data_IF_466779296476
#
_entry.id   IF_466779296476
#
_cell.length_a   1.000
_cell.length_b   1.000
_cell.length_c   1.000
_cell.angle_alpha   90.00
_cell.angle_beta   90.00
_cell.angle_gamma   90.00
#
_symmetry.space_group_name_H-M   'P 1'
#
loop_
_entity.id
_entity.type
_entity.pdbx_description
1 polymer ?
#
# COMPACT_ATOMS: atom_id res chain seq x y z
N UNK A 1 -58.25 30.84 -19.10
CA UNK A 1 -56.99 29.82 -19.54
C UNK A 1 -55.88 30.26 -19.98
N UNK A 2 -55.24 31.05 -20.40
CA UNK A 2 -53.78 31.55 -20.79
C UNK A 2 -53.34 31.89 -19.50
N UNK A 3 -53.95 32.43 -18.76
CA UNK A 3 -53.14 32.51 -17.41
C UNK A 3 -52.66 31.81 -16.51
N UNK A 4 -53.82 30.45 -16.26
CA UNK A 4 -53.48 29.27 -15.85
C UNK A 4 -52.36 28.74 -16.46
N UNK A 5 -51.78 28.24 -17.29
CA UNK A 5 -51.14 28.08 -18.36
C UNK A 5 -49.84 28.94 -17.59
N UNK A 6 -49.80 30.02 -17.93
CA UNK A 6 -48.52 30.68 -17.84
C UNK A 6 -47.93 30.28 -16.24
N UNK A 7 -48.80 30.61 -15.72
CA UNK A 7 -48.79 30.86 -14.44
C UNK A 7 -48.21 29.23 -13.90
N UNK A 8 -48.56 27.89 -14.82
CA UNK A 8 -47.91 26.61 -14.40
C UNK A 8 -46.45 26.50 -15.04
N UNK A 9 -46.43 27.38 -16.34
CA UNK A 9 -45.21 27.02 -17.17
C UNK A 9 -44.02 27.95 -15.82
N UNK A 10 -44.26 29.08 -15.32
CA UNK A 10 -43.13 29.59 -14.46
C UNK A 10 -43.21 28.83 -13.01
N UNK A 11 -44.09 28.36 -12.87
CA UNK A 11 -43.79 27.08 -11.46
C UNK A 11 -42.77 25.67 -11.78
N UNK A 12 -42.78 25.53 -13.12
CA UNK A 12 -42.44 24.25 -13.65
C UNK A 12 -40.65 24.78 -13.70
N UNK A 13 -40.58 26.33 -14.33
CA UNK A 13 -39.29 26.65 -14.34
C UNK A 13 -38.60 26.80 -12.91
N UNK A 14 -39.59 27.30 -12.25
CA UNK A 14 -38.71 27.44 -11.05
C UNK A 14 -38.29 26.49 -10.24
N UNK A 15 -38.97 25.12 -10.57
CA UNK A 15 -38.80 23.18 -9.59
C UNK A 15 -37.53 23.25 -10.89
N UNK A 16 -37.38 23.10 -11.73
CA UNK A 16 -36.23 22.77 -12.85
C UNK A 16 -35.03 23.19 -12.26
N UNK A 17 -34.92 25.30 -12.16
CA UNK A 17 -33.96 25.85 -11.76
C UNK A 17 -33.60 25.43 -10.58
N UNK A 18 -34.10 24.76 -9.45
CA UNK A 18 -34.43 24.70 -7.98
C UNK A 18 -33.34 23.19 -7.79
N UNK A 19 -34.15 22.47 -8.79
CA UNK A 19 -33.52 21.28 -9.18
C UNK A 19 -31.74 21.14 -9.69
N UNK A 20 -31.89 22.00 -10.57
CA UNK A 20 -30.09 22.31 -10.85
C UNK A 20 -29.42 22.58 -10.20
N UNK A 21 -30.37 24.09 -9.69
CA UNK A 21 -28.61 24.35 -8.39
C UNK A 21 -28.69 23.55 -7.40
N UNK A 22 -29.21 22.82 -6.84
CA UNK A 22 -29.11 21.21 -5.92
C UNK A 22 -28.01 20.30 -6.89
N UNK A 23 -28.10 20.22 -8.16
CA UNK A 23 -27.24 19.63 -9.00
C UNK A 23 -25.91 19.83 -8.80
N UNK A 24 -26.01 21.26 -9.13
CA UNK A 24 -24.60 22.13 -9.06
C UNK A 24 -23.62 22.05 -8.09
N UNK A 25 -24.67 22.21 -6.73
CA UNK A 25 -23.80 22.68 -5.44
C UNK A 25 -23.62 20.92 -5.10
N UNK A 26 -23.97 20.34 -5.53
CA UNK A 26 -23.42 18.64 -5.05
C UNK A 26 -22.57 18.08 -6.00
N UNK A 27 -22.07 18.22 -7.06
CA UNK A 27 -21.33 18.38 -7.72
C UNK A 27 -20.52 19.03 -7.18
N UNK A 28 -19.95 20.30 -7.07
CA UNK A 28 -19.60 21.00 -6.66
C UNK A 28 -18.90 21.08 -5.28
N UNK A 29 -19.46 20.39 -4.22
CA UNK A 29 -19.32 19.71 -3.13
C UNK A 29 -17.94 18.59 -3.27
N UNK A 30 -18.62 18.18 -4.58
CA UNK A 30 -17.58 16.24 -4.57
C UNK A 30 -16.58 17.06 -5.62
N UNK A 31 -16.85 17.81 -6.00
CA UNK A 31 -15.16 18.31 -7.02
C UNK A 31 -14.59 18.76 -5.72
N UNK A 32 -15.21 19.63 -4.45
CA UNK A 32 -14.00 20.49 -3.60
C UNK A 32 -13.91 19.04 -2.68
N UNK A 33 -14.45 17.98 -2.45
CA UNK A 33 -13.88 17.24 -1.69
C UNK A 33 -12.82 16.43 -2.16
N UNK A 34 -13.59 16.19 -3.61
CA UNK A 34 -12.19 15.28 -4.60
C UNK A 34 -10.82 16.18 -4.28
N UNK A 35 -11.04 17.70 -4.91
CA UNK A 35 -9.53 18.48 -4.78
C UNK A 35 -9.13 18.06 -3.46
N UNK A 36 -9.66 18.19 -2.60
CA UNK A 36 -8.91 17.87 -0.74
C UNK A 36 -8.76 16.99 -0.54
N UNK A 37 -8.81 15.94 -1.60
CA UNK A 37 -8.34 14.43 -1.31
C UNK A 37 -7.20 14.50 -2.14
N UNK A 38 -7.21 15.35 -3.43
CA UNK A 38 -5.79 15.19 -4.04
C UNK A 38 -4.87 16.13 -3.61
N UNK A 39 -4.78 17.17 -2.73
CA UNK A 39 -3.82 17.69 -1.68
C UNK A 39 -3.51 17.21 -0.58
N UNK A 40 -4.57 16.45 0.04
CA UNK A 40 -4.07 14.86 1.08
C UNK A 40 -3.01 14.31 0.29
N UNK A 41 -3.26 14.16 -0.74
CA UNK A 41 -2.40 12.76 -1.39
C UNK A 41 -0.76 13.03 -1.78
N UNK A 42 -0.58 14.52 -1.76
CA UNK A 42 0.57 15.06 -1.74
C UNK A 42 1.31 15.12 -0.28
N UNK A 43 0.65 15.05 0.43
CA UNK A 43 1.15 15.28 1.65
C UNK A 43 1.07 13.75 2.80
N UNK A 44 1.06 12.56 2.26
CA UNK A 44 0.47 11.21 2.49
C UNK A 44 2.21 11.17 3.71
N UNK A 45 2.27 11.67 4.62
CA UNK A 45 2.81 11.25 5.86
C UNK A 45 1.49 10.39 6.56
N UNK A 46 1.80 9.64 6.36
CA UNK A 46 1.26 8.52 7.40
C UNK A 46 -0.16 8.19 8.08
N UNK A 47 -0.65 9.48 8.55
CA UNK A 47 -1.72 9.13 9.74
C UNK A 47 -2.96 10.41 9.94
N UNK A 48 -3.61 10.94 8.45
CA UNK A 48 -4.58 11.87 9.02
C UNK A 48 -5.95 11.16 8.24
N UNK A 49 -6.66 11.07 9.00
CA UNK A 49 -8.53 10.57 8.91
C UNK A 49 -8.27 11.83 8.35
N UNK A 50 -9.75 11.35 6.65
CA UNK A 50 -10.17 11.91 5.86
C UNK A 50 -11.58 12.40 6.72
N UNK A 51 -11.28 14.07 7.27
CA UNK A 51 -12.65 14.86 7.82
C UNK A 51 -12.72 15.66 6.76
N UNK A 52 -13.99 15.96 6.28
CA UNK A 52 -14.72 16.89 5.67
C UNK A 52 -15.29 17.18 6.61
N UNK A 53 -15.94 18.72 7.15
CA UNK A 53 -16.82 19.79 7.63
C UNK A 53 -18.42 19.84 6.52
N UNK A 54 -18.35 18.44 6.38
CA UNK A 54 -19.63 18.30 5.52
C UNK A 54 -21.10 18.34 6.43
N UNK A 55 -21.89 19.82 6.16
CA UNK A 55 -23.63 19.08 7.21
C UNK A 55 -24.09 17.93 5.91
N UNK A 56 -23.65 17.35 5.55
CA UNK A 56 -24.34 16.36 4.70
C UNK A 56 -24.41 15.41 5.29
N UNK A 57 -25.23 14.54 5.53
CA UNK A 57 -24.99 13.13 6.72
C UNK A 57 -24.37 11.63 5.79
N UNK A 58 -25.52 12.14 4.45
CA UNK A 58 -25.06 11.19 3.47
C UNK A 58 -23.69 10.91 3.25
N UNK A 59 -23.10 11.86 3.09
CA UNK A 59 -21.64 12.30 2.59
C UNK A 59 -20.44 11.46 3.92
N UNK A 60 -21.03 12.18 5.22
CA UNK A 60 -20.07 11.91 6.17
C UNK A 60 -20.35 10.65 6.33
N UNK A 61 -21.22 9.73 6.40
CA UNK A 61 -21.38 8.39 6.49
C UNK A 61 -19.93 7.49 5.34
N UNK A 62 -19.77 8.41 3.80
CA UNK A 62 -19.62 7.78 2.76
C UNK A 62 -18.26 7.86 3.39
N UNK A 63 -17.66 9.10 3.57
CA UNK A 63 -16.07 9.37 4.36
C UNK A 63 -15.85 8.60 5.51
N UNK A 64 -16.66 8.17 6.08
CA UNK A 64 -16.30 7.18 7.43
C UNK A 64 -16.07 5.79 6.51
N UNK A 65 -16.97 5.49 5.95
CA UNK A 65 -16.54 4.03 5.49
C UNK A 65 -15.58 3.67 4.53
N UNK A 66 -14.73 5.24 3.71
CA UNK A 66 -13.66 5.39 3.03
C UNK A 66 -12.78 5.02 3.96
N UNK A 67 -12.68 5.82 4.88
CA UNK A 67 -11.79 5.66 6.26
C UNK A 67 -11.51 4.61 6.62
N UNK A 68 -12.27 3.45 6.94
CA UNK A 68 -11.82 2.14 7.37
C UNK A 68 -11.48 1.70 6.57
N UNK A 69 -12.24 1.72 5.52
CA UNK A 69 -11.44 0.48 4.24
C UNK A 69 -9.74 1.56 3.84
N UNK A 70 -9.52 2.77 4.35
CA UNK A 70 -8.08 2.99 3.94
C UNK A 70 -7.53 2.25 5.24
N UNK A 71 -8.02 2.26 6.70
CA UNK A 71 -7.32 1.72 7.92
C UNK A 71 -7.09 0.17 7.39
N UNK A 72 -8.02 -0.69 7.14
CA UNK A 72 -7.63 -1.84 6.87
C UNK A 72 -6.37 -2.26 5.85
N UNK A 73 -6.56 -1.56 4.58
CA UNK A 73 -5.66 -1.62 3.42
C UNK A 73 -4.26 -1.74 4.11
N UNK A 74 -3.84 -0.24 5.18
CA UNK A 74 -2.81 0.07 5.47
C UNK A 74 -2.47 -0.74 6.57
N UNK A 75 -3.34 -1.76 7.21
CA UNK A 75 -3.03 -2.86 8.45
C UNK A 75 -2.51 -3.69 7.53
N UNK A 76 -3.47 -4.19 6.21
CA UNK A 76 -2.87 -5.45 6.18
C UNK A 76 -1.47 -5.28 5.52
N UNK A 77 -0.94 -4.31 4.78
CA UNK A 77 0.18 -3.54 4.46
C UNK A 77 1.16 -4.24 5.15
N UNK A 78 1.20 -3.47 6.47
CA UNK A 78 1.89 -3.20 7.61
C UNK A 78 2.29 -5.11 7.66
N UNK A 79 1.22 -5.75 7.77
CA UNK A 79 0.97 -7.05 8.21
C UNK A 79 1.87 -8.00 7.26
N UNK A 80 1.72 -7.44 5.75
CA UNK A 80 2.50 -7.72 4.61
C UNK A 80 4.14 -8.07 4.80
N UNK A 81 4.30 -6.24 4.88
CA UNK A 81 6.12 -6.69 5.01
C UNK A 81 6.47 -6.71 6.15
N UNK A 82 5.64 -6.95 7.54
CA UNK A 82 6.32 -8.04 8.38
C UNK A 82 6.48 -9.35 7.93
N UNK A 83 5.70 -9.77 7.72
CA UNK A 83 5.84 -11.23 7.09
C UNK A 83 7.04 -11.38 6.30
N UNK A 84 6.74 -10.47 5.06
CA UNK A 84 7.98 -10.48 3.94
C UNK A 84 9.44 -10.35 4.67
N UNK A 85 9.96 -9.71 5.83
CA UNK A 85 10.83 -9.60 6.47
C UNK A 85 10.96 -10.59 7.11
N UNK A 86 9.89 -11.22 7.72
CA UNK A 86 10.27 -12.42 8.87
C UNK A 86 10.68 -13.63 7.55
N UNK A 87 9.90 -14.05 6.88
CA UNK A 87 10.61 -15.08 5.61
C UNK A 87 11.95 -14.86 5.15
N UNK A 88 12.33 -13.75 4.72
CA UNK A 88 13.88 -13.56 4.48
C UNK A 88 14.82 -13.42 5.64
N UNK A 89 14.41 -13.15 7.22
CA UNK A 89 15.03 -13.86 7.59
C UNK A 89 15.32 -15.04 7.68
N UNK A 90 14.60 -16.27 8.15
CA UNK A 90 14.37 -17.77 8.32
C UNK A 90 15.03 -18.29 7.04
N UNK A 91 15.09 -17.45 5.79
CA UNK A 91 16.12 -18.12 4.16
C UNK A 91 17.51 -17.65 4.53
N UNK A 92 17.74 -16.76 5.53
CA UNK A 92 19.18 -16.20 5.81
C UNK A 92 19.92 -17.17 6.75
N UNK A 93 19.23 -17.41 7.90
CA UNK A 93 19.26 -18.40 9.18
C UNK A 93 19.26 -19.74 8.37
N UNK A 94 18.02 -20.56 8.09
CA UNK A 94 18.56 -21.22 7.21
C UNK A 94 20.08 -21.29 6.15
N UNK A 95 19.94 -20.86 5.32
CA UNK A 95 21.33 -20.67 4.50
C UNK A 95 22.29 -20.54 5.46
N UNK A 96 22.84 -19.71 6.40
CA UNK A 96 23.56 -19.60 7.86
C UNK A 96 23.97 -21.58 7.82
N UNK A 97 22.57 -22.04 8.54
CA UNK A 97 22.87 -23.27 9.24
C UNK A 97 23.68 -24.19 7.91
N UNK A 98 23.44 -24.08 6.62
CA UNK A 98 23.52 -25.00 5.57
C UNK A 98 24.95 -25.02 5.25
N UNK A 99 25.37 -23.40 5.70
CA UNK A 99 27.03 -23.23 5.16
C UNK A 99 27.98 -23.84 6.13
N UNK A 100 27.48 -24.25 7.51
CA UNK A 100 28.30 -24.25 8.50
C UNK A 100 28.71 -26.34 8.29
N UNK A 101 27.85 -27.10 8.32
CA UNK A 101 27.98 -28.35 7.47
C UNK A 101 28.87 -28.51 6.34
N UNK A 102 28.30 -27.83 5.40
CA UNK A 102 28.85 -27.94 4.18
C UNK A 102 30.72 -27.83 3.93
N UNK A 103 30.67 -26.54 5.23
CA UNK A 103 32.33 -26.02 5.40
C UNK A 103 32.91 -27.51 5.94
N UNK A 104 32.28 -27.68 6.66
CA UNK A 104 32.87 -28.84 7.43
C UNK A 104 32.95 -29.69 6.42
N UNK A 105 32.57 -30.93 5.94
CA UNK A 105 32.40 -31.65 4.99
C UNK A 105 33.38 -31.43 3.99
N UNK A 106 33.53 -29.83 3.31
CA UNK A 106 34.62 -29.64 2.19
C UNK A 106 36.22 -29.62 3.03
N UNK A 107 35.96 -29.28 4.40
CA UNK A 107 37.00 -29.29 5.08
C UNK A 107 37.88 -30.96 5.35
N UNK A 108 36.95 -31.90 5.20
CA UNK A 108 37.32 -33.20 5.31
C UNK A 108 37.78 -33.85 4.54
N UNK A 109 37.10 -33.33 3.29
CA UNK A 109 37.53 -34.13 1.64
C UNK A 109 38.99 -33.25 1.17
N UNK A 110 39.37 -32.00 1.58
CA UNK A 110 40.52 -31.27 1.15
C UNK A 110 41.10 -32.38 2.25
N UNK A 111 41.29 -32.24 3.37
CA UNK A 111 42.11 -33.28 4.51
C UNK A 111 42.43 -34.69 3.71
N UNK A 112 41.35 -35.39 3.21
CA UNK A 112 41.63 -36.97 2.88
C UNK A 112 42.55 -36.50 1.23
N UNK A 113 42.16 -35.46 0.85
CA UNK A 113 42.93 -35.26 -0.41
C UNK A 113 44.80 -35.16 -0.37
N UNK A 114 44.89 -34.50 1.02
CA UNK A 114 46.06 -33.66 1.40
C UNK A 114 46.50 -35.03 1.65
N UNK A 115 46.43 -35.89 2.43
CA UNK A 115 46.71 -37.38 3.02
C UNK A 115 46.71 -38.49 1.82
N UNK A 116 46.24 -38.05 0.38
CA UNK A 116 46.69 -39.04 -0.23
C UNK A 116 48.02 -37.90 -1.54
N UNK A 117 48.44 -37.05 -1.73
CA UNK A 117 49.02 -36.63 -2.36
C UNK A 117 50.39 -36.44 -1.87
N UNK A 118 51.53 -36.40 -3.14
CA UNK A 118 52.53 -37.16 -2.63
C UNK A 118 53.80 -35.64 -2.06
N UNK A 119 54.78 -35.75 -1.48
CA UNK A 119 55.61 -34.84 -0.70
C UNK A 119 55.90 -33.55 -2.36
N UNK A 120 55.69 -33.67 -3.38
CA UNK A 120 56.05 -32.80 -4.18
C UNK A 120 54.49 -31.64 -4.46
N UNK A 121 53.21 -32.36 -4.25
CA UNK A 121 52.06 -31.52 -4.66
C UNK A 121 51.53 -30.92 -3.13
N UNK A 122 52.31 -30.86 -2.16
CA UNK A 122 52.17 -30.20 -1.24
C UNK A 122 52.72 -29.13 -1.22
N UNK A 123 53.74 -28.45 -1.36
CA UNK A 123 54.18 -27.40 -1.69
C UNK A 123 53.40 -26.27 -2.41
N UNK A 124 52.83 -26.50 -3.78
CA UNK A 124 52.20 -25.54 -4.55
C UNK A 124 50.79 -25.59 -4.16
N UNK A 125 50.36 -26.39 -3.44
CA UNK A 125 49.12 -26.09 -2.15
C UNK A 125 49.09 -24.55 -1.05
N UNK A 126 50.40 -24.59 -0.83
CA UNK A 126 50.80 -24.04 0.29
C UNK A 126 51.39 -22.18 -0.24
N UNK A 127 51.81 -22.30 -1.31
CA UNK A 127 52.12 -20.95 -2.05
C UNK A 127 50.87 -20.10 -2.72
N UNK A 128 49.81 -20.52 -2.78
CA UNK A 128 48.33 -20.03 -2.89
C UNK A 128 47.78 -19.22 -2.32
N UNK A 129 47.90 -20.06 -0.69
CA UNK A 129 46.69 -19.07 0.16
C UNK A 129 47.43 -17.64 0.71
#
# INVERSE_FOLDING_TARGET
MFYLLLGGMILFLAVSVCFLVRLCLLKNALRRSAGELREIRKEIEENRILKMETGDRDLEVLLEEINDTLHEIRREKTDFIRREKEFQRQIEDISHDLRTPLTSILGYLKLMDTENMSWEEQEDFLVIQ
#
